data_IF_524313979628
#
_entry.id   IF_524313979628
#
_cell.length_a   1.000
_cell.length_b   1.000
_cell.length_c   1.000
_cell.angle_alpha   90.00
_cell.angle_beta   90.00
_cell.angle_gamma   90.00
#
_symmetry.space_group_name_H-M   'P 1'
#
loop_
_entity.id
_entity.type
_entity.pdbx_description
1 polymer ?
#
# COMPACT_ATOMS: atom_id res chain seq x y z
N UNK A 1 -11.65 7.93 -7.05
CA UNK A 1 -11.02 9.33 -7.01
C UNK A 1 -10.63 9.33 -5.56
N UNK A 2 -10.05 8.26 -4.85
CA UNK A 2 -10.06 8.45 -3.72
C UNK A 2 -8.55 8.36 -3.36
N UNK A 3 -7.94 8.98 -2.03
CA UNK A 3 -7.02 8.99 -1.24
C UNK A 3 -6.64 7.45 -0.76
N UNK A 4 -5.90 7.11 -0.81
CA UNK A 4 -5.68 5.78 -0.17
C UNK A 4 -4.73 5.85 1.04
N UNK A 5 -3.27 6.99 0.90
CA UNK A 5 -2.52 7.24 1.89
C UNK A 5 -2.57 9.04 2.47
N UNK A 6 -3.03 9.27 3.42
CA UNK A 6 -3.18 10.62 3.77
C UNK A 6 -1.77 11.04 4.20
N UNK A 7 -1.20 10.19 4.74
CA UNK A 7 0.37 10.99 5.42
C UNK A 7 0.93 11.58 4.11
N UNK A 8 1.26 10.34 2.90
CA UNK A 8 2.02 10.76 1.85
C UNK A 8 0.82 11.61 0.56
N UNK A 9 -0.07 11.56 0.67
CA UNK A 9 -1.02 12.12 -0.18
C UNK A 9 -1.26 11.39 -1.19
N UNK A 10 -1.42 10.10 -1.21
CA UNK A 10 -0.81 9.16 -2.10
C UNK A 10 -2.71 8.76 -2.85
N UNK A 11 -2.97 9.01 -4.16
CA UNK A 11 -3.92 8.80 -4.94
C UNK A 11 -4.36 7.18 -5.18
N UNK A 12 -5.59 6.45 -5.27
CA UNK A 12 -5.65 5.06 -6.30
C UNK A 12 -5.20 5.29 -7.39
N UNK A 13 -5.20 5.96 -8.37
CA UNK A 13 -4.55 6.20 -9.63
C UNK A 13 -2.87 6.39 -9.43
N UNK A 14 -2.28 6.73 -8.55
CA UNK A 14 -0.74 6.75 -8.34
C UNK A 14 -0.49 5.49 -8.16
N UNK A 15 -0.95 4.57 -7.30
CA UNK A 15 -0.57 3.27 -7.28
C UNK A 15 -1.01 2.22 -8.09
N UNK A 16 -2.10 3.22 -9.09
CA UNK A 16 -2.52 1.87 -10.03
C UNK A 16 -1.26 2.56 -11.60
N UNK A 17 -0.58 3.57 -11.71
CA UNK A 17 0.15 3.79 -12.27
C UNK A 17 1.77 3.69 -12.04
N UNK A 18 1.99 3.03 -11.05
CA UNK A 18 3.31 2.69 -10.33
C UNK A 18 2.88 1.26 -11.10
N UNK A 19 1.85 0.49 -10.72
CA UNK A 19 1.61 -0.77 -11.07
C UNK A 19 1.56 -1.14 -12.51
N UNK A 20 0.97 -0.38 -13.85
CA UNK A 20 1.07 -0.14 -15.00
C UNK A 20 2.86 0.04 -15.24
N UNK A 21 3.38 0.87 -14.75
CA UNK A 21 4.91 0.75 -14.39
C UNK A 21 6.04 -0.60 -14.29
N UNK A 22 5.51 -1.33 -13.92
CA UNK A 22 5.88 -2.82 -13.46
C UNK A 22 5.81 -2.72 -12.02
N UNK A 23 5.45 -1.85 -11.23
CA UNK A 23 5.52 -2.26 -10.06
C UNK A 23 4.51 -3.79 -9.49
N UNK A 24 5.35 -4.65 -8.79
CA UNK A 24 4.60 -6.01 -8.53
C UNK A 24 4.40 -5.94 -7.22
N UNK A 25 4.91 -5.43 -6.23
CA UNK A 25 5.58 -5.51 -4.98
C UNK A 25 5.27 -4.40 -4.09
N UNK A 26 4.73 -4.55 -2.76
CA UNK A 26 4.30 -3.29 -2.06
C UNK A 26 6.02 -2.61 -2.02
N UNK A 27 6.72 -3.10 -1.92
CA UNK A 27 8.50 -2.19 -1.63
C UNK A 27 8.47 -1.65 -3.12
N UNK A 28 8.19 -2.15 -4.26
CA UNK A 28 7.75 -1.05 -5.59
C UNK A 28 7.42 -0.05 -5.20
N UNK A 29 5.60 -0.09 -4.56
CA UNK A 29 4.63 0.66 -4.50
C UNK A 29 5.75 1.84 -3.99
N UNK A 30 6.21 1.54 -2.47
CA UNK A 30 6.97 1.93 -1.33
C UNK A 30 7.38 2.60 -1.89
N UNK A 31 8.66 2.38 -2.58
CA UNK A 31 9.65 2.97 -3.85
C UNK A 31 9.21 3.92 -4.38
N UNK A 32 7.86 3.73 -5.43
CA UNK A 32 7.86 4.58 -6.64
C UNK A 32 6.83 5.50 -5.81
N UNK A 33 5.98 5.58 -4.72
CA UNK A 33 4.96 6.74 -4.31
C UNK A 33 5.17 6.87 -3.37
N UNK A 34 6.10 6.28 -2.02
CA UNK A 34 5.69 6.42 -0.23
C UNK A 34 4.56 5.84 -0.14
N UNK A 35 3.48 4.98 -0.24
CA UNK A 35 2.17 4.79 0.52
C UNK A 35 3.06 3.55 1.46
N UNK A 36 2.35 3.44 2.68
CA UNK A 36 2.54 2.42 3.66
C UNK A 36 4.04 2.86 4.46
N UNK A 37 4.48 3.60 3.77
CA UNK A 37 6.01 3.87 4.59
C UNK A 37 6.20 4.70 6.12
N UNK A 38 5.30 5.40 6.00
CA UNK A 38 4.81 6.39 7.28
C UNK A 38 4.51 5.80 8.78
N UNK A 39 2.59 5.96 8.30
CA UNK A 39 1.95 5.34 9.25
C UNK A 39 1.82 3.86 9.50
N UNK A 40 1.61 3.41 8.34
CA UNK A 40 1.61 2.14 7.86
C UNK A 40 -0.11 1.79 8.02
N UNK A 41 -1.06 2.46 8.04
CA UNK A 41 -2.51 2.30 8.13
C UNK A 41 -2.59 2.23 6.81
N UNK A 42 -2.38 2.36 5.37
CA UNK A 42 -3.00 2.37 4.26
C UNK A 42 -2.39 0.95 4.11
N UNK A 43 -1.41 0.45 4.21
CA UNK A 43 -0.45 -1.04 3.69
C UNK A 43 -1.80 -1.68 3.16
N UNK A 44 -3.28 -2.15 4.02
CA UNK A 44 -4.08 -3.26 3.46
C UNK A 44 -4.31 -2.62 2.07
N UNK A 45 -4.84 -1.36 2.00
CA UNK A 45 -5.67 -0.95 0.69
C UNK A 45 -4.69 -0.92 -0.23
N UNK A 46 -3.23 -0.82 -0.06
CA UNK A 46 -2.30 -1.10 -1.17
C UNK A 46 -2.06 -2.51 -1.79
N UNK A 47 -1.75 -3.13 -0.79
CA UNK A 47 -2.05 -4.85 -0.99
C UNK A 47 -3.61 -4.86 -2.04
N UNK A 48 -4.90 -4.89 -1.22
CA UNK A 48 -5.46 -4.94 -2.34
C UNK A 48 -5.70 -4.12 -3.30
N UNK A 49 -5.18 -3.10 -3.81
CA UNK A 49 -4.84 -2.54 -5.44
C UNK A 49 -4.13 -3.37 -6.30
N UNK A 50 -3.16 -4.07 -5.37
CA UNK A 50 -1.86 -4.62 -6.40
C UNK A 50 -2.70 -6.37 -6.83
N UNK A 51 -3.47 -6.42 -5.68
CA UNK A 51 -3.50 -8.16 -6.27
C UNK A 51 -5.15 -7.81 -7.11
N UNK A 52 -5.61 -6.53 -7.30
CA UNK A 52 -6.86 -6.13 -8.09
C UNK A 52 -6.28 -5.98 -9.33
N UNK A 53 -4.86 -5.73 -9.30
CA UNK A 53 -4.12 -4.93 -10.57
C UNK A 53 -3.28 -6.56 -11.43
N UNK A 54 -3.30 -7.82 -10.94
CA UNK A 54 -2.76 -8.91 -11.49
C UNK A 54 -1.73 -9.24 -10.35
N UNK A 55 -1.30 -8.45 -9.62
CA UNK A 55 0.25 -8.89 -9.06
C UNK A 55 -0.10 -9.97 -7.78
N UNK A 56 0.79 -11.30 -8.47
CA UNK A 56 0.41 -12.15 -7.04
C UNK A 56 0.91 -11.65 -5.77
N UNK A 57 0.04 -11.23 -4.90
CA UNK A 57 0.10 -11.02 -3.68
C UNK A 57 0.62 -11.90 -2.35
N UNK A 58 2.21 -12.00 -2.12
CA UNK A 58 2.63 -12.25 -0.56
C UNK A 58 1.26 -12.27 0.66
N UNK A 59 0.76 -13.31 0.51
CA UNK A 59 -0.93 -13.39 1.60
C UNK A 59 0.17 -13.88 2.79
N UNK A 60 1.25 -13.03 3.23
CA UNK A 60 1.65 -13.48 4.62
C UNK A 60 1.40 -11.99 5.38
N UNK A 61 0.07 -12.20 5.67
CA UNK A 61 -0.87 -11.14 7.09
C UNK A 61 0.40 -11.20 8.27
N UNK A 62 1.57 -11.03 8.36
CA UNK A 62 1.12 -10.55 9.87
C UNK A 62 0.04 -9.96 10.27
N UNK A 63 -0.57 -11.14 10.88
CA UNK A 63 -1.27 -10.16 12.06
C UNK A 63 -0.30 -8.95 13.09
N UNK A 64 -0.63 -7.88 12.64
CA UNK A 64 0.33 -6.86 13.95
C UNK A 64 -1.17 -6.63 14.76
N UNK A 65 -0.81 -7.00 15.99
CA UNK A 65 -2.03 -6.90 16.99
C UNK A 65 -1.87 -5.35 17.22
N UNK A 66 -3.50 -4.60 17.28
CA UNK A 66 -3.39 -3.57 17.84
C UNK A 66 -1.92 -2.14 17.98
N UNK A 67 -2.82 -1.35 16.56
CA UNK A 67 -2.83 -0.08 17.31
C UNK A 67 -3.35 -0.09 18.57
N UNK A 68 -2.41 0.09 19.26
CA UNK A 68 -3.72 0.90 21.22
C UNK A 68 -2.45 0.60 22.24
N UNK A 69 -1.28 0.98 22.19
CA UNK A 69 -0.46 0.90 23.52
C UNK A 69 1.27 1.56 23.46
N UNK A 70 0.88 2.91 23.90
CA UNK A 70 1.69 3.80 24.36
C UNK A 70 1.59 4.94 25.44
N UNK A 71 0.93 4.63 26.29
CA UNK A 71 1.87 5.19 27.50
C UNK A 71 1.85 7.10 27.59
#
# INVERSE_FOLDING_TARGET
>A
MAIVCHCEVVRERTIVKAVQRGATTLAEVQAACGAATRCGGCEPAVRELLQRAGAPADTHVHIRPAFGLSA
#
